data_IF_500908179490
#
_entry.id   IF_500908179490
#
_cell.length_a   1.000
_cell.length_b   1.000
_cell.length_c   1.000
_cell.angle_alpha   90.00
_cell.angle_beta   90.00
_cell.angle_gamma   90.00
#
_symmetry.space_group_name_H-M   'P 1'
#
loop_
_entity.id
_entity.type
_entity.pdbx_description
1 polymer ?
#
# COMPACT_ATOMS: atom_id res chain seq x y z
N UNK A 1 -18.76 49.30 -43.68
CA UNK A 1 -19.48 49.78 -44.63
C UNK A 1 -20.17 50.82 -44.21
N UNK A 2 -20.00 52.37 -45.38
CA UNK A 2 -20.64 53.52 -44.71
C UNK A 2 -21.80 53.02 -45.83
N UNK A 3 -23.19 53.85 -45.77
CA UNK A 3 -24.17 53.88 -46.58
C UNK A 3 -25.16 55.29 -46.28
N UNK A 4 -25.33 55.86 -47.16
CA UNK A 4 -26.44 57.11 -46.93
C UNK A 4 -27.51 56.68 -47.77
N UNK A 5 -28.46 56.98 -47.25
CA UNK A 5 -30.28 56.92 -47.92
C UNK A 5 -30.82 58.49 -48.01
N UNK A 6 -30.85 58.41 -49.74
CA UNK A 6 -31.12 60.09 -49.84
C UNK A 6 -32.86 59.92 -50.32
N UNK A 7 -33.65 60.81 -49.98
CA UNK A 7 -35.30 60.82 -50.81
C UNK A 7 -34.62 61.11 -51.83
N UNK A 8 -35.12 60.64 -52.91
CA UNK A 8 -35.05 61.12 -54.58
C UNK A 8 -36.85 61.09 -54.83
N UNK A 9 -37.50 62.71 -55.52
CA UNK A 9 -38.60 62.41 -56.22
C UNK A 9 -38.94 63.66 -56.83
N UNK A 10 -39.88 63.57 -58.17
CA UNK A 10 -39.90 64.74 -58.95
C UNK A 10 -40.91 65.43 -58.11
N UNK A 11 -40.34 67.07 -57.67
CA UNK A 11 -40.74 68.13 -57.60
C UNK A 11 -40.55 68.32 -55.72
N UNK A 12 -39.05 67.73 -55.17
CA UNK A 12 -38.76 68.11 -54.19
C UNK A 12 -38.07 69.27 -54.21
N UNK A 13 -38.35 70.11 -53.21
CA UNK A 13 -37.58 71.32 -52.99
C UNK A 13 -36.32 71.38 -52.52
N UNK A 14 -36.11 70.24 -51.32
CA UNK A 14 -35.07 69.69 -50.73
C UNK A 14 -34.52 68.48 -50.62
N UNK A 15 -33.57 67.55 -51.02
CA UNK A 15 -33.31 66.00 -50.42
C UNK A 15 -32.64 65.96 -49.22
N UNK A 16 -33.43 64.92 -48.44
CA UNK A 16 -32.57 64.72 -47.61
C UNK A 16 -32.26 63.47 -47.02
N UNK A 17 -30.83 63.36 -46.69
CA UNK A 17 -30.10 62.32 -46.62
C UNK A 17 -29.38 61.84 -44.80
N UNK A 18 -29.55 60.81 -44.94
CA UNK A 18 -29.03 60.29 -43.68
C UNK A 18 -27.98 58.96 -43.81
N UNK A 19 -26.62 59.28 -43.13
CA UNK A 19 -26.03 57.91 -43.26
C UNK A 19 -25.81 57.17 -42.31
N UNK A 20 -25.43 56.52 -42.42
CA UNK A 20 -24.61 55.19 -40.88
C UNK A 20 -23.46 54.36 -41.75
N UNK A 21 -23.30 53.55 -40.47
CA UNK A 21 -22.10 52.59 -40.22
C UNK A 21 -22.59 51.45 -40.12
N UNK A 22 -22.15 50.20 -41.16
CA UNK A 22 -22.53 49.01 -40.60
C UNK A 22 -21.19 48.31 -40.66
N UNK A 23 -20.78 48.22 -39.28
CA UNK A 23 -19.55 47.30 -39.03
C UNK A 23 -19.61 45.82 -39.02
N UNK A 24 -18.46 45.39 -39.64
CA UNK A 24 -18.41 43.81 -39.93
C UNK A 24 -17.37 43.14 -39.08
N UNK A 25 -17.27 42.53 -38.44
CA UNK A 25 -15.90 41.85 -37.97
C UNK A 25 -15.98 40.60 -38.41
N UNK A 26 -14.48 39.65 -38.69
CA UNK A 26 -14.74 38.77 -38.67
C UNK A 26 -15.00 37.68 -37.91
N UNK A 27 -15.26 36.09 -37.86
CA UNK A 27 -15.67 35.29 -36.84
C UNK A 27 -14.25 35.27 -35.94
N UNK A 28 -13.75 35.37 -34.59
CA UNK A 28 -12.49 34.89 -34.24
C UNK A 28 -11.86 33.63 -34.08
N UNK A 29 -11.13 33.53 -34.19
CA UNK A 29 -10.69 32.19 -34.70
C UNK A 29 -9.84 31.44 -33.54
N UNK A 30 -9.47 30.62 -33.02
CA UNK A 30 -7.81 29.92 -32.88
C UNK A 30 -7.18 28.77 -33.17
N UNK A 31 -6.62 28.50 -33.43
CA UNK A 31 -5.67 27.71 -34.26
C UNK A 31 -4.54 26.98 -33.43
N UNK A 32 -4.57 25.63 -33.07
CA UNK A 32 -3.17 25.07 -32.65
C UNK A 32 -2.18 24.85 -33.22
N UNK A 33 -1.09 25.76 -32.33
CA UNK A 33 0.24 24.83 -32.53
C UNK A 33 0.78 24.11 -32.41
N UNK A 34 0.84 22.85 -33.45
CA UNK A 34 1.05 21.48 -33.37
C UNK A 34 2.92 21.54 -33.51
N UNK A 35 3.86 22.40 -32.87
CA UNK A 35 4.75 22.61 -32.69
C UNK A 35 5.31 22.23 -31.12
N UNK A 36 3.36 22.67 -30.40
CA UNK A 36 3.53 21.81 -29.22
C UNK A 36 3.05 21.04 -28.74
N UNK A 37 2.46 20.65 -27.34
CA UNK A 37 1.25 19.84 -26.40
C UNK A 37 0.49 19.34 -27.42
N UNK A 38 0.28 18.42 -27.84
CA UNK A 38 -0.71 17.87 -28.70
C UNK A 38 -2.11 18.27 -28.14
N UNK A 39 -3.20 17.90 -29.06
CA UNK A 39 -4.79 18.24 -28.17
C UNK A 39 -5.11 17.09 -27.99
N UNK A 40 -4.64 16.09 -27.79
CA UNK A 40 -4.98 14.76 -26.68
C UNK A 40 -3.73 14.27 -25.88
N UNK A 41 -3.65 14.36 -24.72
CA UNK A 41 -2.82 13.90 -23.89
C UNK A 41 -2.84 13.14 -23.26
N UNK A 42 -2.22 12.14 -22.14
CA UNK A 42 -2.51 11.33 -21.20
C UNK A 42 -1.29 11.58 -19.92
N UNK A 43 -1.65 11.85 -18.81
CA UNK A 43 -0.45 12.23 -18.17
C UNK A 43 -0.99 11.90 -16.61
N UNK A 44 -0.12 11.43 -15.71
CA UNK A 44 -0.20 10.98 -14.50
C UNK A 44 -0.72 11.97 -13.74
N UNK A 45 -1.69 11.64 -12.55
CA UNK A 45 -2.03 12.32 -11.46
C UNK A 45 -0.68 13.19 -10.97
N UNK A 46 -0.79 14.57 -10.70
CA UNK A 46 0.14 15.53 -10.43
C UNK A 46 1.75 15.65 -10.92
N UNK A 47 2.20 15.27 -12.34
CA UNK A 47 2.44 15.45 -13.42
C UNK A 47 2.44 16.14 -14.25
N UNK A 48 3.35 17.45 -14.95
CA UNK A 48 2.68 18.14 -15.96
C UNK A 48 2.18 17.69 -17.21
N UNK A 49 1.11 17.90 -17.74
CA UNK A 49 1.24 18.00 -19.09
C UNK A 49 1.79 18.83 -20.44
N UNK A 50 2.65 18.25 -21.18
CA UNK A 50 3.02 19.21 -22.60
C UNK A 50 2.41 20.36 -22.74
N UNK A 51 2.66 21.53 -22.44
CA UNK A 51 1.60 22.61 -23.08
C UNK A 51 1.24 22.77 -23.96
N UNK A 52 -0.25 22.76 -24.01
CA UNK A 52 -0.66 23.19 -25.25
C UNK A 52 -0.81 24.56 -25.81
N UNK A 53 -0.42 24.99 -26.95
CA UNK A 53 -0.54 26.59 -27.46
C UNK A 53 -1.25 26.25 -28.81
N UNK A 54 -1.93 27.38 -28.58
CA UNK A 54 -2.94 28.23 -29.53
C UNK A 54 -2.78 29.87 -30.04
N UNK A 55 -2.72 30.04 -31.04
CA UNK A 55 -2.27 31.52 -31.25
C UNK A 55 -4.13 31.73 -32.04
N UNK A 56 -4.60 32.73 -31.29
CA UNK A 56 -5.78 33.94 -31.68
C UNK A 56 -5.85 34.53 -32.26
N UNK A 57 -6.42 34.38 -33.36
CA UNK A 57 -6.56 35.54 -34.65
C UNK A 57 -8.52 35.89 -34.85
N UNK A 58 -8.41 36.50 -35.93
CA UNK A 58 -9.39 37.46 -36.57
C UNK A 58 -9.66 38.00 -35.49
N UNK A 59 -8.97 38.74 -34.28
CA UNK A 59 -10.11 39.67 -33.12
C UNK A 59 -10.23 38.78 -31.92
N UNK A 60 -9.91 37.34 -32.39
CA UNK A 60 -10.48 36.37 -30.85
C UNK A 60 -9.04 37.09 -29.85
N UNK A 61 -9.89 38.14 -28.75
CA UNK A 61 -9.10 38.27 -27.60
C UNK A 61 -9.45 37.22 -26.05
N UNK A 62 -10.08 36.68 -26.17
CA UNK A 62 -10.63 35.99 -25.06
C UNK A 62 -11.39 34.45 -25.61
N UNK A 63 -11.17 33.39 -24.43
CA UNK A 63 -12.02 32.51 -25.05
C UNK A 63 -12.64 31.72 -23.45
N UNK A 64 -13.70 30.87 -23.85
CA UNK A 64 -14.46 30.08 -23.19
C UNK A 64 -14.17 28.66 -22.95
N UNK A 65 -13.18 28.42 -21.97
CA UNK A 65 -12.65 26.54 -22.08
C UNK A 65 -13.56 25.88 -21.03
N UNK A 66 -14.16 25.08 -20.78
CA UNK A 66 -15.40 23.71 -20.64
C UNK A 66 -13.96 22.52 -20.96
N UNK A 67 -14.54 22.12 -19.31
CA UNK A 67 -13.88 20.47 -19.59
C UNK A 67 -12.31 20.00 -18.94
N UNK A 68 -11.61 21.19 -18.73
CA UNK A 68 -10.14 21.12 -17.94
C UNK A 68 -10.49 19.85 -16.61
N UNK A 69 -9.38 19.25 -16.68
CA UNK A 69 -9.01 18.64 -15.00
C UNK A 69 -8.93 19.25 -13.45
N UNK A 70 -8.95 19.43 -13.02
CA UNK A 70 -8.85 20.51 -11.85
C UNK A 70 -6.50 19.99 -11.86
N UNK A 71 -6.13 21.17 -11.54
CA UNK A 71 -5.11 21.16 -11.99
C UNK A 71 -4.57 21.98 -13.15
N UNK A 72 -5.20 21.50 -13.97
CA UNK A 72 -5.24 22.20 -15.48
C UNK A 72 -5.62 23.65 -15.37
N UNK A 73 -4.99 24.34 -15.57
CA UNK A 73 -5.13 25.90 -16.45
C UNK A 73 -4.65 26.22 -17.36
N UNK A 74 -5.61 27.97 -17.66
CA UNK A 74 -5.13 28.67 -18.85
C UNK A 74 -4.30 29.71 -19.02
N UNK A 75 -3.77 30.29 -19.77
CA UNK A 75 -3.60 31.99 -19.97
C UNK A 75 -3.02 32.44 -20.89
N UNK A 76 -3.69 34.10 -21.47
CA UNK A 76 -3.99 34.35 -22.84
C UNK A 76 -2.26 35.46 -21.95
N UNK A 77 -1.54 35.43 -23.08
CA UNK A 77 -0.25 36.89 -23.43
C UNK A 77 -0.51 36.80 -24.37
N UNK A 78 -0.80 38.34 -24.75
CA UNK A 78 -0.86 38.80 -26.17
C UNK A 78 -2.24 38.01 -26.83
N UNK A 79 -1.98 37.41 -28.13
CA UNK A 79 -2.22 36.67 -29.19
C UNK A 79 -1.81 35.07 -28.98
N UNK A 80 -1.19 34.22 -28.00
CA UNK A 80 -1.09 33.11 -27.68
C UNK A 80 -1.46 32.76 -26.50
N UNK A 81 -2.92 31.67 -26.06
CA UNK A 81 -3.41 30.62 -25.43
C UNK A 81 -2.26 29.89 -25.09
N UNK A 82 -2.18 29.41 -23.73
CA UNK A 82 -1.58 28.27 -23.32
C UNK A 82 -2.60 27.84 -22.18
N UNK A 83 -2.68 26.53 -22.28
CA UNK A 83 -2.84 25.39 -21.94
C UNK A 83 -1.46 24.67 -21.45
N UNK A 84 -1.44 24.49 -19.56
CA UNK A 84 -0.57 24.04 -18.92
C UNK A 84 -1.14 23.70 -17.24
N UNK A 85 -0.25 22.81 -16.82
CA UNK A 85 -0.48 22.48 -15.30
C UNK A 85 -0.38 21.23 -15.33
N UNK A 86 -0.84 20.55 -13.93
CA UNK A 86 -0.49 19.27 -13.31
C UNK A 86 -1.86 18.92 -13.10
N UNK A 87 -2.59 17.88 -13.69
CA UNK A 87 -3.66 17.11 -13.42
C UNK A 87 -4.24 16.34 -11.79
N UNK A 88 -4.90 16.99 -11.53
CA UNK A 88 -4.95 16.13 -9.93
C UNK A 88 -6.80 15.65 -8.99
N UNK A 89 -6.85 14.80 -8.66
CA UNK A 89 -8.11 14.66 -7.66
C UNK A 89 -9.02 13.35 -8.47
N UNK A 90 -7.82 12.43 -8.91
CA UNK A 90 -8.71 11.42 -9.62
C UNK A 90 -8.44 10.05 -8.60
N UNK A 91 -9.69 9.27 -8.90
CA UNK A 91 -9.53 8.17 -7.99
C UNK A 91 -8.99 6.53 -8.94
N UNK A 92 -9.25 7.04 -10.52
CA UNK A 92 -9.10 6.79 -11.27
C UNK A 92 -8.83 6.76 -12.63
N UNK A 93 -8.16 5.85 -13.44
CA UNK A 93 -7.94 6.63 -14.45
C UNK A 93 -9.16 7.44 -15.16
N UNK A 94 -9.48 8.46 -15.88
CA UNK A 94 -10.25 9.35 -15.98
C UNK A 94 -10.17 10.34 -17.26
N UNK A 95 -11.34 10.12 -18.35
CA UNK A 95 -11.30 10.71 -19.35
C UNK A 95 -11.45 12.22 -19.40
N UNK A 96 -10.85 13.28 -19.72
CA UNK A 96 -11.68 14.97 -19.62
C UNK A 96 -11.70 15.55 -21.00
N UNK A 97 -12.68 15.25 -21.47
CA UNK A 97 -12.86 15.99 -22.57
C UNK A 97 -13.47 17.38 -22.96
N UNK A 98 -12.26 18.43 -23.56
CA UNK A 98 -12.51 19.77 -23.10
C UNK A 98 -12.73 20.68 -24.21
N UNK A 99 -13.21 21.47 -23.99
CA UNK A 99 -13.63 22.60 -25.34
C UNK A 99 -13.09 24.23 -25.70
N UNK A 100 -12.64 24.48 -26.60
CA UNK A 100 -12.06 25.89 -26.50
C UNK A 100 -12.80 26.62 -27.89
N UNK A 101 -14.07 27.89 -27.26
CA UNK A 101 -14.42 28.58 -27.86
C UNK A 101 -13.60 30.19 -27.84
N UNK A 102 -13.31 30.65 -28.94
CA UNK A 102 -12.93 31.82 -29.05
C UNK A 102 -14.02 32.29 -29.12
N UNK A 103 -13.82 33.85 -28.69
CA UNK A 103 -14.71 35.05 -28.58
C UNK A 103 -14.04 36.29 -28.67
N UNK A 104 -14.98 37.30 -29.47
CA UNK A 104 -14.79 38.54 -29.43
C UNK A 104 -15.30 39.24 -28.27
N UNK A 105 -14.58 39.93 -27.17
CA UNK A 105 -15.20 40.48 -26.56
C UNK A 105 -16.11 42.17 -26.67
N UNK A 106 -15.81 42.50 -27.56
CA UNK A 106 -16.56 44.14 -28.11
C UNK A 106 -18.02 43.49 -28.43
N UNK A 107 -17.76 42.59 -29.95
CA UNK A 107 -18.78 41.88 -30.64
C UNK A 107 -19.67 41.01 -30.22
N UNK A 108 -18.99 40.61 -29.42
CA UNK A 108 -19.88 38.71 -28.68
C UNK A 108 -19.81 37.92 -29.72
N UNK A 109 -19.00 38.09 -31.00
CA UNK A 109 -19.43 37.12 -31.35
C UNK A 109 -18.14 35.81 -30.67
N UNK A 110 -19.04 34.70 -31.49
CA UNK A 110 -17.72 33.21 -31.53
C UNK A 110 -17.81 32.64 -32.44
N UNK A 111 -16.25 31.88 -32.26
CA UNK A 111 -15.75 31.32 -33.42
C UNK A 111 -15.94 29.57 -33.32
N UNK A 112 -15.76 29.58 -34.42
CA UNK A 112 -15.30 27.84 -33.83
C UNK A 112 -14.67 27.25 -33.18
N UNK A 113 -15.50 26.21 -32.49
CA UNK A 113 -14.94 25.48 -31.48
C UNK A 113 -13.92 24.33 -31.73
N UNK A 114 -12.62 24.56 -31.11
CA UNK A 114 -12.02 23.01 -31.06
C UNK A 114 -11.96 21.87 -29.81
N UNK A 115 -12.00 21.47 -29.91
CA UNK A 115 -12.21 19.76 -28.98
C UNK A 115 -10.74 19.39 -28.87
N UNK A 116 -10.63 19.31 -27.22
CA UNK A 116 -9.17 18.53 -26.91
C UNK A 116 -9.54 17.03 -25.93
N UNK A 117 -8.57 16.61 -25.31
CA UNK A 117 -8.94 15.03 -24.89
C UNK A 117 -7.51 15.44 -23.89
N UNK A 118 -7.49 15.03 -22.27
CA UNK A 118 -6.81 14.84 -21.67
C UNK A 118 -7.34 13.47 -20.59
N UNK A 119 -6.21 12.20 -20.88
CA UNK A 119 -6.32 11.44 -20.06
C UNK A 119 -5.56 11.82 -18.99
N UNK A 120 -6.16 11.74 -17.43
CA UNK A 120 -5.60 11.57 -16.41
C UNK A 120 -5.21 10.26 -15.59
N UNK A 121 -4.06 9.67 -15.91
CA UNK A 121 -4.05 7.90 -15.16
C UNK A 121 -3.97 8.50 -13.14
N UNK A 122 -4.48 7.32 -12.97
CA UNK A 122 -4.62 7.90 -11.77
C UNK A 122 -2.86 6.97 -10.51
N UNK A 123 -2.78 7.17 -9.54
CA UNK A 123 -1.91 6.83 -8.54
C UNK A 123 -2.69 5.79 -8.50
N UNK A 124 -1.19 4.37 -7.96
CA UNK A 124 -1.82 3.21 -7.07
C UNK A 124 -1.98 4.10 -5.69
N UNK A 125 -2.73 3.21 -4.91
CA UNK A 125 -3.43 2.82 -4.17
C UNK A 125 -3.39 1.54 -3.17
N UNK A 126 -2.37 1.96 -1.84
CA UNK A 126 -2.26 0.40 -1.26
C UNK A 126 -2.94 1.35 0.56
N UNK A 127 -4.06 0.67 1.22
CA UNK A 127 -4.27 0.49 2.51
C UNK A 127 -4.23 -0.69 3.49
N UNK A 128 -3.47 -0.69 4.42
CA UNK A 128 -3.96 -1.43 5.36
C UNK A 128 -5.17 -1.24 5.78
N UNK A 129 -5.81 -2.82 5.47
CA UNK A 129 -7.13 -2.98 6.28
C UNK A 129 -7.12 -3.55 7.53
N UNK A 130 -6.18 -4.01 8.03
CA UNK A 130 -5.78 -4.97 9.26
C UNK A 130 -4.71 -4.22 10.21
N UNK A 131 -4.88 -4.65 11.45
CA UNK A 131 -4.25 -3.73 12.49
C UNK A 131 -3.10 -4.34 12.86
N UNK A 132 -2.60 -5.79 11.62
CA UNK A 132 -1.68 -6.68 12.23
C UNK A 132 -0.74 -7.00 11.32
N UNK A 133 -0.15 -6.09 10.84
CA UNK A 133 0.86 -6.30 9.27
C UNK A 133 2.50 -6.41 10.35
N UNK A 134 2.31 -6.82 11.37
CA UNK A 134 3.61 -7.11 12.07
C UNK A 134 3.55 -7.87 13.56
N UNK A 135 3.81 -9.11 13.23
CA UNK A 135 3.50 -10.43 14.10
C UNK A 135 4.55 -11.03 14.73
N UNK A 136 4.47 -11.54 15.96
CA UNK A 136 5.29 -12.51 16.65
C UNK A 136 4.43 -14.02 17.04
N UNK A 137 4.84 -14.76 16.58
CA UNK A 137 4.72 -15.96 16.24
C UNK A 137 5.22 -16.92 16.78
N UNK A 138 5.17 -18.60 16.97
CA UNK A 138 5.82 -19.50 17.37
C UNK A 138 5.99 -20.25 16.17
N UNK A 139 7.30 -21.09 15.82
CA UNK A 139 7.56 -22.01 14.83
C UNK A 139 6.17 -22.94 14.79
N UNK A 140 5.65 -23.15 13.24
CA UNK A 140 4.30 -23.92 13.08
C UNK A 140 3.03 -23.36 13.22
N UNK A 141 3.45 -22.46 13.23
CA UNK A 141 1.79 -21.35 13.80
C UNK A 141 1.72 -20.15 12.45
N UNK A 142 0.34 -20.38 12.21
CA UNK A 142 0.19 -19.69 11.06
C UNK A 142 -0.52 -18.27 11.23
N UNK A 143 0.47 -17.18 10.26
CA UNK A 143 -0.20 -15.62 10.97
C UNK A 143 -1.28 -15.66 10.83
N UNK A 144 -1.87 -14.45 11.59
CA UNK A 144 -3.14 -13.65 11.46
C UNK A 144 -3.38 -13.51 10.19
N UNK A 145 -4.21 -13.27 9.28
CA UNK A 145 -4.25 -12.79 8.04
C UNK A 145 -4.08 -11.45 8.07
N UNK A 146 -3.11 -10.86 6.87
CA UNK A 146 -3.06 -9.33 6.80
C UNK A 146 -4.01 -8.89 6.09
N UNK A 147 -4.45 -7.56 5.68
CA UNK A 147 -4.92 -7.45 4.58
C UNK A 147 -5.11 -6.00 4.48
N UNK A 148 -4.68 -6.04 2.82
CA UNK A 148 -4.93 -4.53 2.09
C UNK A 148 -6.15 -4.03 1.22
N UNK A 149 -6.10 -2.80 1.28
CA UNK A 149 -7.36 -2.46 0.15
C UNK A 149 -6.78 -1.78 -0.93
N UNK A 150 -6.47 -2.10 -2.40
CA UNK A 150 -5.78 -1.77 -3.73
C UNK A 150 -7.34 -0.88 -3.91
N UNK A 151 -6.14 0.71 -4.38
CA UNK A 151 -7.36 1.88 -5.23
C UNK A 151 -6.31 2.33 -5.96
N UNK A 152 -7.13 3.39 -6.73
CA UNK A 152 -6.32 3.88 -7.76
C UNK A 152 -6.47 3.02 -9.00
N UNK A 153 -5.82 2.65 -9.79
CA UNK A 153 -5.37 2.04 -10.74
C UNK A 153 -4.60 0.78 -10.59
N UNK A 154 -4.50 0.12 -9.13
CA UNK A 154 -3.62 -0.63 -8.86
C UNK A 154 -4.63 -2.02 -8.76
N UNK A 155 -4.30 -2.72 -9.73
CA UNK A 155 -5.25 -4.27 -10.02
C UNK A 155 -4.55 -5.20 -9.41
N UNK A 156 -2.76 -5.04 -9.06
CA UNK A 156 -2.36 -6.35 -8.44
C UNK A 156 -1.40 -6.01 -7.86
N UNK A 157 -0.39 -6.44 -7.03
CA UNK A 157 0.41 -6.36 -5.87
C UNK A 157 1.71 -7.60 -6.79
N UNK A 158 3.06 -6.79 -6.13
CA UNK A 158 4.32 -7.71 -6.07
C UNK A 158 4.91 -7.81 -4.64
N UNK A 159 4.93 -8.87 -4.11
CA UNK A 159 5.35 -9.32 -2.70
C UNK A 159 7.28 -9.37 -3.05
N UNK A 160 7.68 -9.01 -1.81
CA UNK A 160 9.35 -8.88 -2.25
C UNK A 160 9.79 -8.90 -0.44
N UNK A 161 10.69 -10.04 -0.29
CA UNK A 161 11.32 -9.68 1.08
C UNK A 161 12.48 -8.32 1.03
N UNK A 162 12.50 -8.22 2.73
CA UNK A 162 13.43 -7.00 2.81
C UNK A 162 14.16 -7.10 3.49
N UNK A 163 14.61 -8.65 4.07
CA UNK A 163 15.75 -9.09 4.37
C UNK A 163 16.28 -10.25 3.58
N UNK A 164 15.93 -11.19 2.67
CA UNK A 164 16.30 -11.72 1.75
C UNK A 164 15.65 -13.01 2.19
N UNK A 165 14.74 -13.05 3.30
CA UNK A 165 14.08 -14.38 3.76
C UNK A 165 13.25 -14.64 2.93
N UNK A 166 13.25 -16.38 3.17
CA UNK A 166 12.13 -16.71 1.68
C UNK A 166 10.62 -16.84 2.30
N UNK A 167 9.92 -16.33 1.57
CA UNK A 167 8.77 -15.57 1.63
C UNK A 167 7.53 -16.80 0.76
N UNK A 168 8.05 -17.73 0.55
CA UNK A 168 6.90 -18.79 -0.67
C UNK A 168 6.03 -19.19 0.29
N UNK A 169 6.11 -19.28 1.93
CA UNK A 169 5.30 -19.82 2.20
C UNK A 169 4.08 -18.44 2.41
N UNK A 170 4.38 -17.72 2.32
CA UNK A 170 3.45 -16.25 3.03
C UNK A 170 2.48 -15.77 1.08
N UNK A 171 1.40 -16.51 1.38
CA UNK A 171 0.30 -16.40 -0.20
C UNK A 171 -0.68 -15.38 0.09
N UNK A 172 -0.13 -14.45 -1.33
CA UNK A 172 -0.95 -12.92 -1.45
C UNK A 172 -2.44 -13.70 -2.41
N UNK A 173 -3.54 -13.28 -1.99
CA UNK A 173 -4.79 -14.07 -2.59
C UNK A 173 -5.15 -12.51 -2.65
N UNK A 174 -6.13 -12.15 -4.08
CA UNK A 174 -6.44 -11.17 -4.63
C UNK A 174 -8.15 -11.62 -4.68
N UNK A 175 -9.07 -10.73 -4.25
CA UNK A 175 -10.16 -11.00 -4.45
C UNK A 175 -10.85 -9.22 -3.97
N UNK A 176 -12.01 -8.67 -5.41
CA UNK A 176 -12.34 -7.80 -5.15
C UNK A 176 -11.92 -6.68 -5.03
N UNK A 177 -10.63 -6.23 -4.97
CA UNK A 177 -9.60 -5.61 -4.66
C UNK A 177 -9.23 -5.34 -3.19
N UNK A 178 -9.49 -6.37 -2.33
CA UNK A 178 -8.64 -6.85 -0.83
C UNK A 178 -7.46 -7.96 -1.61
N UNK A 179 -6.51 -7.63 -1.07
CA UNK A 179 -4.84 -8.21 -0.81
C UNK A 179 -5.30 -8.92 0.49
N UNK A 180 -4.90 -10.35 0.75
CA UNK A 180 -5.24 -11.41 2.40
C UNK A 180 -3.67 -11.50 2.28
N UNK A 181 -2.85 -11.48 2.81
CA UNK A 181 -1.74 -12.23 2.88
C UNK A 181 -2.06 -13.19 4.24
N UNK A 182 -1.44 -14.53 3.85
CA UNK A 182 -1.82 -15.60 4.95
C UNK A 182 -0.65 -16.73 4.47
N UNK A 183 -0.44 -17.56 5.75
CA UNK A 183 0.28 -18.68 5.53
C UNK A 183 1.27 -19.03 7.02
N UNK A 184 1.94 -19.76 6.73
CA UNK A 184 2.48 -20.64 8.36
C UNK A 184 4.18 -20.86 7.46
N UNK A 185 4.98 -20.11 8.06
CA UNK A 185 6.71 -20.15 8.18
C UNK A 185 7.17 -21.18 7.82
N UNK A 186 8.33 -21.49 7.28
CA UNK A 186 8.55 -22.59 7.56
C UNK A 186 9.24 -23.30 8.55
N UNK A 187 9.06 -24.49 8.88
CA UNK A 187 9.40 -24.85 10.17
C UNK A 187 11.15 -25.55 10.46
N UNK A 188 11.20 -25.87 11.45
CA UNK A 188 13.11 -25.93 11.58
C UNK A 188 13.93 -24.80 11.73
N UNK A 189 13.77 -23.79 12.25
CA UNK A 189 14.32 -22.62 12.78
C UNK A 189 14.76 -22.81 14.32
N UNK A 190 16.57 -22.96 14.00
CA UNK A 190 17.04 -22.85 15.77
C UNK A 190 17.08 -21.85 15.99
N UNK A 191 17.04 -20.73 15.76
CA UNK A 191 16.72 -19.19 16.46
C UNK A 191 15.74 -18.21 15.79
N UNK A 192 15.32 -17.43 16.78
CA UNK A 192 14.39 -16.17 16.37
C UNK A 192 14.70 -15.81 15.19
N UNK A 193 13.86 -15.96 14.15
CA UNK A 193 13.71 -15.16 12.70
C UNK A 193 13.06 -14.41 12.23
N UNK A 194 13.59 -13.21 11.41
CA UNK A 194 12.50 -12.08 11.18
C UNK A 194 11.98 -12.30 9.64
N UNK A 195 10.94 -12.26 9.37
CA UNK A 195 10.57 -12.16 7.70
C UNK A 195 9.78 -10.92 7.45
N UNK A 196 10.84 -10.78 7.30
CA UNK A 196 10.32 -8.77 6.68
C UNK A 196 10.24 -8.94 5.21
N UNK A 197 8.56 -8.38 4.86
CA UNK A 197 7.83 -8.30 3.60
C UNK A 197 7.31 -7.21 3.18
N UNK A 198 7.97 -6.96 1.76
CA UNK A 198 7.09 -5.75 1.52
C UNK A 198 6.13 -6.00 0.18
N UNK A 199 4.99 -5.70 0.23
CA UNK A 199 3.91 -5.35 -0.42
C UNK A 199 3.77 -4.24 -1.78
N UNK A 200 4.15 -4.56 -2.71
CA UNK A 200 4.01 -3.00 -3.82
C UNK A 200 2.80 -3.36 -4.76
N UNK A 201 2.18 -2.15 -5.05
CA UNK A 201 1.18 -2.54 -6.17
C UNK A 201 1.82 -2.41 -7.19
N UNK A 202 0.76 -3.03 -8.41
CA UNK A 202 1.67 -3.24 -9.82
C UNK A 202 -0.33 -2.82 -10.61
N UNK A 203 0.20 -2.61 -11.92
CA UNK A 203 -0.71 -2.51 -12.94
C UNK A 203 -0.61 -2.03 -14.04
N UNK A 204 -1.67 -2.68 -14.68
CA UNK A 204 -1.30 -2.12 -16.33
C UNK A 204 -1.45 -0.09 -16.97
N UNK A 205 -0.87 0.77 -16.97
CA UNK A 205 -0.92 2.03 -16.78
C UNK A 205 -0.85 2.35 -15.25
N UNK A 206 -0.21 1.81 -14.34
CA UNK A 206 -0.38 2.40 -13.32
C UNK A 206 1.37 3.43 -12.75
N UNK A 207 1.04 5.03 -12.67
CA UNK A 207 1.75 5.93 -12.29
C UNK A 207 2.73 6.30 -11.49
N UNK A 208 2.42 5.87 -10.40
CA UNK A 208 3.23 5.68 -8.94
C UNK A 208 2.75 4.35 -8.86
N UNK A 209 3.79 3.81 -8.04
CA UNK A 209 3.43 2.67 -7.24
C UNK A 209 3.62 2.80 -6.01
N UNK A 210 2.80 2.28 -4.88
CA UNK A 210 2.28 2.35 -3.27
C UNK A 210 3.06 1.23 -2.95
N UNK A 211 4.15 1.75 -1.85
CA UNK A 211 4.27 -0.04 -0.99
C UNK A 211 4.02 0.23 0.45
N UNK A 212 3.97 -1.25 0.82
CA UNK A 212 4.14 -1.40 2.57
C UNK A 212 4.38 -2.71 3.09
N UNK A 213 5.12 -2.30 3.85
CA UNK A 213 6.13 -3.21 4.86
C UNK A 213 5.67 -3.94 5.75
N UNK A 214 5.90 -4.85 6.64
CA UNK A 214 5.63 -5.81 7.54
C UNK A 214 6.75 -6.30 8.28
N UNK A 215 6.80 -6.96 9.31
CA UNK A 215 7.55 -8.15 10.16
C UNK A 215 7.01 -8.86 10.13
N UNK A 216 6.95 -10.35 10.11
CA UNK A 216 6.98 -11.81 11.00
C UNK A 216 7.78 -12.08 11.81
N UNK A 217 8.03 -11.90 12.82
CA UNK A 217 8.89 -12.43 13.97
C UNK A 217 8.53 -14.02 14.59
N UNK A 218 9.69 -14.90 14.33
CA UNK A 218 9.38 -16.28 14.07
C UNK A 218 10.27 -17.02 15.08
N UNK A 219 9.62 -17.46 16.88
CA UNK A 219 10.48 -18.39 17.54
C UNK A 219 10.40 -19.56 17.28
N UNK A 220 11.11 -20.26 17.62
CA UNK A 220 11.40 -21.28 17.42
C UNK A 220 10.74 -22.26 19.47
N UNK A 221 10.37 -23.45 18.57
CA UNK A 221 9.82 -23.88 19.88
C UNK A 221 10.83 -24.65 20.55
N UNK A 222 10.87 -24.32 22.35
CA UNK A 222 11.57 -24.76 22.66
C UNK A 222 12.30 -26.46 23.09
N UNK A 223 13.20 -26.79 23.23
CA UNK A 223 13.02 -28.54 23.43
C UNK A 223 13.79 -28.93 24.60
N UNK A 224 13.08 -29.89 25.05
CA UNK A 224 13.85 -30.38 26.25
C UNK A 224 14.32 -31.86 25.85
N UNK A 225 15.00 -31.76 26.12
CA UNK A 225 16.15 -33.46 25.60
C UNK A 225 16.77 -33.86 27.00
N UNK A 226 16.33 -35.18 26.79
CA UNK A 226 17.07 -35.71 28.20
C UNK A 226 18.56 -36.18 27.99
N UNK A 227 19.31 -36.08 28.80
CA UNK A 227 21.03 -36.28 28.64
C UNK A 227 21.13 -38.21 29.29
N UNK A 228 21.12 -38.67 28.15
CA UNK A 228 21.35 -40.16 28.75
C UNK A 228 22.60 -40.77 29.75
N UNK A 229 23.53 -39.73 29.66
CA UNK A 229 24.72 -40.40 30.65
C UNK A 229 24.50 -40.00 32.14
N UNK A 230 23.34 -39.10 32.25
CA UNK A 230 22.70 -39.18 33.36
C UNK A 230 21.91 -39.98 34.18
N UNK A 231 20.75 -40.58 35.17
CA UNK A 231 19.93 -41.24 35.85
C UNK A 231 18.98 -40.73 34.93
N UNK A 232 18.07 -42.19 34.47
CA UNK A 232 17.56 -42.36 33.53
C UNK A 232 15.94 -41.89 33.85
N UNK A 233 15.01 -41.82 32.71
CA UNK A 233 13.85 -40.95 33.12
C UNK A 233 12.71 -41.47 34.10
N UNK A 234 13.22 -42.95 34.04
CA UNK A 234 12.11 -43.81 35.15
C UNK A 234 13.20 -44.20 36.22
N UNK A 235 13.06 -44.43 37.47
CA UNK A 235 13.87 -44.69 37.94
C UNK A 235 12.66 -45.02 39.89
N UNK A 236 13.31 -46.54 39.95
CA UNK A 236 12.75 -47.10 41.40
C UNK A 236 13.64 -47.14 42.58
N UNK A 237 13.48 -46.53 44.01
CA UNK A 237 14.03 -46.16 44.54
C UNK A 237 13.39 -46.49 45.91
N UNK A 238 14.07 -46.93 46.79
CA UNK A 238 13.55 -46.93 48.70
C UNK A 238 13.36 -45.07 48.87
N UNK A 239 12.78 -45.01 49.64
CA UNK A 239 12.31 -44.08 50.61
C UNK A 239 13.49 -43.70 51.21
N UNK A 240 14.24 -42.61 51.61
CA UNK A 240 15.35 -42.06 52.30
C UNK A 240 16.68 -42.58 51.22
N UNK A 241 16.26 -43.47 49.66
CA UNK A 241 17.39 -43.42 49.10
C UNK A 241 17.65 -42.09 47.82
N UNK A 242 18.87 -41.23 47.77
CA UNK A 242 18.67 -40.41 46.47
C UNK A 242 18.53 -41.22 45.45
N UNK A 243 17.93 -40.27 44.68
CA UNK A 243 17.33 -40.54 42.78
C UNK A 243 19.11 -40.33 42.60
N UNK A 244 19.29 -41.17 41.32
CA UNK A 244 20.00 -40.87 39.89
C UNK A 244 20.27 -39.35 39.47
N UNK A 245 20.76 -38.55 39.37
CA UNK A 245 20.23 -37.01 38.98
C UNK A 245 19.83 -37.01 37.71
N UNK A 246 18.50 -36.89 37.62
CA UNK A 246 18.04 -36.58 35.83
C UNK A 246 18.39 -35.54 35.18
N UNK A 247 18.63 -35.04 34.01
CA UNK A 247 19.46 -33.95 33.91
C UNK A 247 18.71 -34.20 31.77
N UNK A 248 18.40 -32.67 31.70
CA UNK A 248 17.81 -32.24 30.61
C UNK A 248 18.63 -31.08 29.92
N UNK A 249 18.85 -31.50 28.78
CA UNK A 249 19.39 -30.00 27.97
C UNK A 249 18.73 -29.07 27.56
N UNK A 250 18.27 -28.09 27.51
CA UNK A 250 17.15 -27.36 26.82
C UNK A 250 17.41 -26.61 25.81
N UNK A 251 17.15 -26.69 24.27
CA UNK A 251 17.26 -26.34 22.97
C UNK A 251 16.71 -25.38 22.95
N UNK A 252 17.26 -24.27 22.04
CA UNK A 252 16.02 -23.16 21.22
C UNK A 252 15.58 -22.61 22.28
N UNK A 253 15.94 -22.62 23.61
CA UNK A 253 15.26 -21.18 24.45
C UNK A 253 16.32 -19.82 24.17
N UNK A 254 15.31 -18.94 24.37
CA UNK A 254 15.63 -17.25 24.48
C UNK A 254 16.05 -17.39 26.27
N UNK A 255 16.87 -16.20 26.29
CA UNK A 255 17.64 -16.17 27.70
C UNK A 255 16.79 -15.85 28.87
N UNK A 256 15.83 -15.41 28.64
CA UNK A 256 14.75 -15.03 29.66
C UNK A 256 13.56 -16.85 29.90
N UNK A 257 13.81 -17.64 29.60
CA UNK A 257 12.80 -18.32 29.16
C UNK A 257 12.27 -18.78 30.48
N UNK A 258 11.23 -19.82 31.29
CA UNK A 258 10.85 -19.99 32.39
C UNK A 258 10.47 -21.52 31.84
N UNK A 259 11.31 -21.87 33.12
CA UNK A 259 11.38 -23.55 33.36
C UNK A 259 10.21 -23.75 34.77
N UNK A 260 9.29 -24.72 34.37
CA UNK A 260 8.71 -25.60 35.57
C UNK A 260 8.54 -27.63 35.16
N UNK A 261 8.79 -27.67 36.63
CA UNK A 261 9.12 -29.00 37.01
C UNK A 261 7.56 -29.58 37.68
N UNK A 262 6.60 -30.40 37.08
CA UNK A 262 5.75 -30.59 38.07
C UNK A 262 5.86 -32.00 38.88
N UNK A 263 4.79 -32.33 39.46
CA UNK A 263 4.55 -33.29 40.19
C UNK A 263 5.90 -34.51 40.56
N UNK A 264 7.20 -34.18 41.07
CA UNK A 264 7.81 -34.43 41.75
C UNK A 264 7.50 -34.75 43.48
N UNK A 265 8.23 -36.12 43.91
CA UNK A 265 7.96 -36.64 44.61
C UNK A 265 8.37 -35.79 46.10
N UNK A 266 7.46 -35.37 47.13
CA UNK A 266 8.50 -34.85 48.52
C UNK A 266 9.74 -35.22 48.62
N UNK A 267 10.95 -34.06 48.84
CA UNK A 267 12.47 -34.39 49.07
C UNK A 267 13.00 -34.51 47.64
N UNK A 268 12.45 -34.08 46.54
CA UNK A 268 12.69 -34.16 44.89
C UNK A 268 13.11 -32.67 44.50
N UNK A 269 13.61 -32.06 43.95
CA UNK A 269 13.49 -30.58 43.36
C UNK A 269 14.36 -30.31 42.22
N UNK A 270 14.13 -29.65 41.10
CA UNK A 270 14.80 -29.32 40.19
C UNK A 270 15.32 -28.01 40.59
N UNK A 271 16.45 -28.04 39.96
CA UNK A 271 17.30 -26.64 39.75
C UNK A 271 17.41 -26.53 38.47
N UNK A 272 17.55 -25.01 37.93
CA UNK A 272 17.65 -24.63 36.72
C UNK A 272 18.98 -23.37 35.94
N UNK A 273 20.45 -24.28 35.72
CA UNK A 273 21.27 -23.53 35.61
C UNK A 273 21.88 -22.99 33.87
N UNK A 274 21.99 -22.44 33.62
CA UNK A 274 21.86 -21.97 32.04
C UNK A 274 20.90 -22.73 31.69
N UNK A 275 21.34 -23.44 30.45
CA UNK A 275 20.49 -24.35 29.67
C UNK A 275 20.57 -25.66 30.04
N UNK A 276 20.34 -25.71 31.31
CA UNK A 276 20.33 -27.32 32.08
C UNK A 276 19.23 -27.81 32.88
N UNK A 277 18.39 -28.33 32.84
CA UNK A 277 17.63 -28.73 34.31
C UNK A 277 18.47 -29.80 34.70
N UNK A 278 18.62 -30.32 36.11
CA UNK A 278 18.52 -31.14 36.91
C UNK A 278 17.51 -31.40 37.97
N UNK A 279 17.11 -32.69 37.89
CA UNK A 279 16.12 -33.47 38.94
C UNK A 279 16.81 -34.33 39.99
N UNK A 280 17.05 -33.49 40.82
CA UNK A 280 18.01 -34.64 41.96
C UNK A 280 17.44 -34.52 43.52
N UNK A 281 17.58 -35.25 44.22
CA UNK A 281 16.83 -35.23 45.59
C UNK A 281 16.73 -37.09 46.34
N UNK A 282 16.01 -36.72 47.58
CA UNK A 282 15.67 -37.71 48.28
C UNK A 282 14.32 -37.80 48.50
N UNK A 283 13.57 -39.06 47.98
CA UNK A 283 12.13 -38.80 48.32
C UNK A 283 11.82 -39.44 49.32
N UNK A 284 10.83 -38.55 50.29
CA UNK A 284 10.60 -39.15 51.66
C UNK A 284 9.07 -38.80 51.90
N UNK A 285 8.39 -39.25 53.03
CA UNK A 285 7.30 -39.61 52.97
C UNK A 285 6.13 -40.34 52.71
N UNK A 286 6.70 -41.56 52.17
CA UNK A 286 6.14 -42.31 51.01
C UNK A 286 5.26 -43.54 51.61
N UNK A 287 3.75 -43.77 52.04
CA UNK A 287 3.38 -44.58 53.22
C UNK A 287 3.12 -45.76 52.49
N UNK A 288 2.90 -45.84 51.11
CA UNK A 288 3.13 -46.91 50.07
C UNK A 288 3.52 -46.03 49.36
N UNK A 289 3.60 -47.60 48.17
CA UNK A 289 4.27 -46.99 47.03
C UNK A 289 3.26 -46.72 46.02
N UNK A 290 4.20 -45.25 45.57
CA UNK A 290 3.83 -44.44 45.05
C UNK A 290 4.38 -44.25 43.64
N UNK A 291 3.92 -43.80 42.27
CA UNK A 291 4.54 -43.76 41.09
C UNK A 291 4.05 -42.05 41.22
N UNK A 292 5.20 -40.92 40.99
CA UNK A 292 5.26 -39.75 40.22
C UNK A 292 6.01 -39.30 38.98
N UNK A 293 4.41 -39.38 38.00
CA UNK A 293 4.51 -38.38 36.85
C UNK A 293 4.95 -37.31 36.45
N UNK A 294 6.43 -36.62 36.50
CA UNK A 294 6.53 -35.51 36.52
C UNK A 294 6.98 -35.00 35.11
N UNK A 295 6.21 -33.75 35.21
CA UNK A 295 6.73 -32.90 33.47
C UNK A 295 7.80 -31.74 33.38
N UNK A 296 8.34 -32.01 32.51
CA UNK A 296 9.21 -30.83 32.17
C UNK A 296 9.13 -29.77 31.23
N UNK A 297 8.33 -28.50 31.80
CA UNK A 297 7.91 -27.64 31.03
C UNK A 297 8.60 -26.27 30.98
N UNK A 298 9.29 -25.33 29.67
CA UNK A 298 9.61 -24.54 28.83
C UNK A 298 8.76 -24.10 28.42
N UNK A 299 8.72 -22.40 28.77
CA UNK A 299 8.16 -21.41 27.71
C UNK A 299 9.40 -20.53 27.49
N UNK A 300 9.29 -20.17 26.25
CA UNK A 300 10.73 -19.50 25.74
C UNK A 300 9.72 -17.79 25.76
N UNK A 301 10.62 -16.90 25.88
CA UNK A 301 10.38 -15.79 25.08
C UNK A 301 8.83 -14.93 25.63
N UNK A 302 8.90 -13.80 24.78
CA UNK A 302 7.34 -12.85 24.51
C UNK A 302 6.41 -13.14 24.19
N UNK A 303 6.60 -14.34 22.71
CA UNK A 303 5.54 -15.67 22.18
C UNK A 303 5.11 -16.60 23.13
N UNK A 304 6.06 -17.08 24.30
CA UNK A 304 5.03 -17.85 25.26
C UNK A 304 5.56 -19.51 24.22
N UNK A 305 6.37 -19.41 23.32
CA UNK A 305 6.48 -20.58 22.52
C UNK A 305 7.26 -21.84 23.92
N UNK A 306 6.13 -23.07 23.73
CA UNK A 306 6.02 -24.14 24.58
C UNK A 306 7.03 -25.14 24.45
N UNK A 307 8.31 -26.02 24.70
CA UNK A 307 8.41 -27.14 24.65
C UNK A 307 8.16 -28.07 25.85
N UNK A 308 7.69 -29.12 25.71
CA UNK A 308 6.97 -30.00 26.86
C UNK A 308 8.04 -31.51 26.27
N UNK A 309 8.60 -32.33 28.05
CA UNK A 309 8.69 -33.45 27.73
C UNK A 309 8.23 -34.20 29.06
N UNK A 310 7.71 -34.78 28.72
CA UNK A 310 6.65 -35.86 29.92
C UNK A 310 7.29 -37.50 29.75
#
# INVERSE_FOLDING_TARGET
YDYTVTTTGSGLCNEVSRSGTISVTPDPRVVHDNSNGALTQAACEGTPIDPIVFNLLDGSENVIINGLPTGINFNINGNILTISGSPSGVSADTLFNYSIEPVNSLTSCSGTVINGQITVNADGELTLSSSNNNQAICEGDAIQTIQFTLGGDATNISLTSGNGADLSWLNPVINAGVVTLSGTPNANITSPTDYDYTVTTTGSGLCNEVSRSGTISVTPDSQVVHDPTFGALTQVVCEGTPINPIRFDLLEVESNAAVTVTNLPQGVYYSFVGNTVEISGTPVNTTITSSFNYVVEVKSGASSCVGTNS
#
